data_IF_760001718131
#
_entry.id   IF_760001718131
#
_cell.length_a   1.000
_cell.length_b   1.000
_cell.length_c   1.000
_cell.angle_alpha   90.00
_cell.angle_beta   90.00
_cell.angle_gamma   90.00
#
_symmetry.space_group_name_H-M   'P 1'
#
loop_
_entity.id
_entity.type
_entity.pdbx_description
1 polymer ?
#
# COMPACT_ATOMS: atom_id res chain seq x y z
N UNK A 1 0.14 1.85 -17.75
CA UNK A 1 -0.98 1.67 -16.87
C UNK A 1 -2.26 0.67 -17.06
N UNK A 2 -2.54 -0.30 -17.16
CA UNK A 2 -4.37 -0.84 -17.06
C UNK A 2 -4.85 -1.06 -15.84
N UNK A 3 -5.93 -0.34 -16.00
CA UNK A 3 -7.08 -0.45 -14.57
C UNK A 3 -8.20 -0.78 -14.89
N UNK A 4 -8.52 -2.20 -13.71
CA UNK A 4 -9.65 -2.88 -13.70
C UNK A 4 -10.27 -2.42 -12.59
N UNK A 5 -11.77 -2.16 -12.83
CA UNK A 5 -12.42 -1.98 -11.03
C UNK A 5 -13.54 -2.47 -11.55
N UNK A 6 -14.10 -3.17 -10.27
CA UNK A 6 -15.37 -4.11 -10.01
C UNK A 6 -15.63 -4.17 -8.40
N UNK A 7 -16.63 -5.03 -8.25
CA UNK A 7 -16.77 -5.93 -7.30
C UNK A 7 -16.40 -7.34 -7.37
N UNK A 8 -16.13 -7.62 -6.06
CA UNK A 8 -15.28 -9.41 -6.09
C UNK A 8 -16.51 -10.11 -4.80
N UNK A 9 -16.63 -11.49 -5.07
CA UNK A 9 -16.99 -12.21 -3.50
C UNK A 9 -16.03 -11.98 -2.55
N UNK A 10 -16.52 -11.93 -1.44
CA UNK A 10 -15.91 -12.00 -0.11
C UNK A 10 -15.42 -13.26 -0.16
N UNK A 11 -15.96 -14.43 -0.74
CA UNK A 11 -15.32 -15.86 -0.87
C UNK A 11 -14.38 -15.86 -1.64
N UNK A 12 -14.05 -15.24 -2.53
CA UNK A 12 -12.79 -15.63 -3.77
C UNK A 12 -12.06 -14.73 -2.61
N UNK A 13 -12.04 -13.44 -2.09
CA UNK A 13 -10.60 -12.89 -0.93
C UNK A 13 -10.43 -13.86 -0.15
N UNK A 14 -11.61 -14.66 0.76
CA UNK A 14 -11.14 -15.74 1.29
C UNK A 14 -10.13 -16.87 0.54
N UNK A 15 -10.53 -17.71 -0.16
CA UNK A 15 -10.36 -18.84 -0.96
C UNK A 15 -9.22 -17.99 -1.45
N UNK A 16 -8.60 -17.10 -2.05
CA UNK A 16 -7.34 -16.40 -2.68
C UNK A 16 -6.37 -16.07 -1.49
N UNK A 17 -6.64 -15.94 -0.26
CA UNK A 17 -5.64 -15.61 0.74
C UNK A 17 -5.95 -16.93 1.73
N UNK A 18 -6.23 -17.69 1.88
CA UNK A 18 -6.48 -18.85 2.45
C UNK A 18 -5.42 -19.79 1.47
N UNK A 19 -5.06 -19.83 0.14
CA UNK A 19 -4.36 -20.14 -0.81
C UNK A 19 -2.90 -19.98 -1.00
N UNK A 20 -3.25 -18.17 -0.38
CA UNK A 20 -1.13 -18.17 -0.84
C UNK A 20 -1.27 -16.94 0.82
N UNK A 21 -2.04 -17.07 1.29
CA UNK A 21 -1.49 -16.22 2.67
C UNK A 21 -1.17 -14.92 2.52
N UNK A 22 0.20 -14.66 3.61
CA UNK A 22 0.73 -13.46 3.64
C UNK A 22 1.17 -12.87 2.63
N UNK A 23 2.37 -13.41 1.69
CA UNK A 23 2.53 -13.31 0.89
C UNK A 23 2.16 -11.86 0.03
N UNK A 24 0.62 -12.39 -0.63
CA UNK A 24 0.07 -11.31 -0.88
C UNK A 24 0.03 -9.90 -0.44
N UNK A 25 0.50 -9.60 0.91
CA UNK A 25 0.74 -8.67 1.26
C UNK A 25 2.42 -8.12 1.74
N UNK A 26 2.88 -8.50 1.25
CA UNK A 26 4.51 -8.41 1.51
C UNK A 26 4.90 -7.04 0.87
N UNK A 27 4.20 -6.18 -0.45
CA UNK A 27 4.31 -5.00 -1.03
C UNK A 27 3.03 -3.68 -0.15
N UNK A 28 2.35 -4.47 0.81
CA UNK A 28 1.58 -3.59 1.66
C UNK A 28 2.01 -2.90 2.35
N UNK A 29 2.53 -1.70 2.34
CA UNK A 29 3.22 -0.41 2.95
C UNK A 29 2.85 -0.19 4.17
N UNK A 30 1.63 -1.23 4.91
CA UNK A 30 1.46 -1.23 5.86
C UNK A 30 1.77 -2.45 6.88
N UNK A 31 2.62 -2.75 6.26
CA UNK A 31 3.81 -4.27 6.67
C UNK A 31 3.69 -4.52 8.17
N UNK A 32 3.53 -3.71 8.94
CA UNK A 32 3.65 -3.52 10.39
C UNK A 32 2.87 -3.47 11.50
N UNK A 33 1.42 -2.77 11.10
CA UNK A 33 0.16 -2.72 11.83
C UNK A 33 -0.16 -3.91 12.40
N UNK A 34 0.64 -4.22 13.37
CA UNK A 34 -0.16 -6.02 13.66
C UNK A 34 -1.26 -5.92 13.92
N UNK A 35 -1.79 -7.23 13.90
CA UNK A 35 -3.04 -7.95 14.13
C UNK A 35 -3.73 -7.36 15.62
N UNK A 36 -3.83 -6.69 15.99
CA UNK A 36 -4.33 -5.72 17.44
C UNK A 36 -5.23 -5.97 16.41
N UNK A 37 -6.77 -6.65 17.27
CA UNK A 37 -8.04 -6.14 17.12
C UNK A 37 -8.26 -4.56 17.31
N UNK A 38 -8.92 -4.02 16.13
CA UNK A 38 -9.05 -2.85 16.00
C UNK A 38 -10.38 -2.58 15.65
N UNK A 39 -11.23 -1.43 16.32
CA UNK A 39 -12.56 -1.28 15.75
C UNK A 39 -13.02 -1.26 14.57
N UNK A 40 -11.95 -1.19 13.96
CA UNK A 40 -12.61 -1.70 12.16
C UNK A 40 -12.56 -3.17 12.00
N UNK A 41 -11.43 -3.87 12.19
CA UNK A 41 -11.45 -5.32 12.14
C UNK A 41 -12.43 -6.03 12.89
N UNK A 42 -13.22 -5.26 13.70
CA UNK A 42 -14.61 -5.64 14.53
C UNK A 42 -15.74 -5.00 13.98
N UNK A 43 -15.86 -4.11 13.45
CA UNK A 43 -16.82 -3.83 12.11
C UNK A 43 -16.74 -4.54 10.98
N UNK A 44 -15.65 -4.96 10.51
CA UNK A 44 -15.77 -5.63 8.99
C UNK A 44 -16.55 -6.65 9.27
N UNK A 45 -15.92 -7.43 10.80
CA UNK A 45 -16.59 -8.85 11.12
C UNK A 45 -17.88 -8.98 11.70
N UNK A 46 -18.44 -7.89 11.99
CA UNK A 46 -19.96 -7.79 12.48
C UNK A 46 -20.72 -7.62 11.24
N UNK A 47 -19.96 -6.81 10.54
CA UNK A 47 -21.43 -6.95 9.23
C UNK A 47 -20.79 -7.98 8.05
N UNK A 48 -19.77 -8.81 8.45
CA UNK A 48 -19.88 -10.23 7.45
C UNK A 48 -20.49 -11.00 7.97
N UNK A 49 -21.17 -10.80 9.49
CA UNK A 49 -21.82 -11.69 10.07
C UNK A 49 -23.45 -11.39 10.68
N UNK A 50 -23.75 -10.30 10.00
CA UNK A 50 -25.11 -9.97 10.53
C UNK A 50 -26.01 -9.83 8.83
N UNK A 51 -26.65 -10.89 8.55
CA UNK A 51 -27.89 -10.77 7.47
C UNK A 51 -28.34 -9.77 7.13
N UNK A 52 -28.81 -8.66 7.95
CA UNK A 52 -28.89 -7.18 7.25
C UNK A 52 -28.30 -6.17 6.79
N UNK A 53 -26.95 -6.73 6.73
CA UNK A 53 -25.69 -5.75 6.51
C UNK A 53 -24.72 -6.28 5.79
N UNK A 54 -24.71 -7.98 5.55
CA UNK A 54 -23.61 -8.38 4.58
C UNK A 54 -23.72 -8.30 2.68
N UNK A 55 -24.96 -8.22 2.75
CA UNK A 55 -25.59 -7.90 1.20
C UNK A 55 -24.96 -5.90 0.87
N UNK A 56 -24.67 -5.28 1.73
CA UNK A 56 -24.24 -3.95 1.68
C UNK A 56 -22.54 -3.33 2.20
N UNK A 57 -22.15 -4.97 2.62
CA UNK A 57 -20.58 -5.30 2.98
C UNK A 57 -19.68 -4.23 1.92
N UNK A 58 -20.00 -4.31 0.54
CA UNK A 58 -19.58 -2.75 -0.42
C UNK A 58 -19.54 -1.72 0.17
N UNK A 59 -20.20 -1.33 0.56
CA UNK A 59 -20.20 0.28 1.44
C UNK A 59 -19.97 0.32 2.68
N UNK A 60 -19.56 -0.70 3.34
CA UNK A 60 -18.73 -0.26 4.34
C UNK A 60 -17.27 -0.71 4.48
N UNK A 61 -16.78 -0.19 3.24
CA UNK A 61 -15.24 -1.33 3.38
C UNK A 61 -14.51 -0.14 2.11
N UNK A 62 -13.55 0.39 2.59
CA UNK A 62 -12.32 1.22 1.33
C UNK A 62 -12.26 0.33 0.24
N UNK A 63 -12.62 -0.81 -0.01
CA UNK A 63 -12.38 -1.66 -0.75
C UNK A 63 -11.08 -1.98 -0.82
N UNK A 64 -10.58 -2.90 -1.70
CA UNK A 64 -9.02 -3.30 -1.65
C UNK A 64 -8.45 -2.86 -3.23
N UNK A 65 -7.31 -2.63 -2.94
CA UNK A 65 -6.57 -2.34 -4.10
C UNK A 65 -4.87 -3.03 -4.11
N UNK A 66 -5.00 -3.72 -5.50
CA UNK A 66 -4.36 -4.20 -5.80
C UNK A 66 -3.11 -4.18 -7.09
N UNK A 67 -1.90 -4.43 -7.07
CA UNK A 67 -0.86 -4.12 -8.37
C UNK A 67 -0.71 -5.34 -8.50
N UNK A 68 -0.37 -5.30 -10.02
CA UNK A 68 0.39 -6.91 -10.64
C UNK A 68 0.89 -6.36 -11.67
N UNK A 69 1.48 -7.75 -12.11
CA UNK A 69 2.42 -7.52 -13.39
C UNK A 69 1.56 -7.93 -15.03
N UNK A 70 0.52 -8.27 -14.75
CA UNK A 70 -0.05 -8.64 -15.73
C UNK A 70 -1.87 -8.68 -15.27
N UNK A 71 -2.57 -8.50 -15.70
CA UNK A 71 -3.96 -9.55 -16.13
C UNK A 71 -4.59 -9.37 -17.18
N UNK A 72 -5.46 -10.60 -17.30
CA UNK A 72 -6.21 -11.06 -18.14
C UNK A 72 -7.47 -11.48 -18.12
N UNK A 73 -8.46 -10.94 -19.28
CA UNK A 73 -10.03 -11.79 -18.67
C UNK A 73 -10.50 -11.71 -20.55
N UNK A 74 -11.62 -12.55 -20.55
CA UNK A 74 -12.27 -12.33 -21.55
C UNK A 74 -12.99 -11.43 -22.12
N UNK A 75 -12.84 -10.77 -23.04
CA UNK A 75 -13.11 -9.63 -23.39
C UNK A 75 -14.72 -9.34 -24.17
N UNK A 76 -14.82 -11.15 -24.71
CA UNK A 76 -16.18 -11.38 -25.07
C UNK A 76 -17.37 -11.69 -23.73
N UNK A 77 -16.65 -11.90 -22.64
CA UNK A 77 -18.04 -11.73 -21.65
C UNK A 77 -18.59 -10.93 -21.47
N UNK A 78 -19.79 -10.64 -21.33
CA UNK A 78 -20.54 -9.23 -20.86
C UNK A 78 -20.67 -9.27 -19.37
N UNK A 79 -20.71 -9.74 -18.40
CA UNK A 79 -20.74 -9.44 -16.89
C UNK A 79 -19.68 -10.83 -16.46
N UNK A 80 -19.75 -11.02 -14.95
CA UNK A 80 -19.07 -11.88 -13.86
C UNK A 80 -17.54 -12.37 -14.65
N UNK A 81 -16.68 -11.20 -15.33
CA UNK A 81 -15.45 -11.64 -15.49
C UNK A 81 -14.87 -12.70 -15.03
N UNK A 82 -14.21 -13.80 -15.50
CA UNK A 82 -13.01 -14.50 -14.91
C UNK A 82 -11.99 -13.77 -15.38
N UNK A 83 -10.96 -13.34 -14.19
CA UNK A 83 -9.73 -11.89 -14.27
C UNK A 83 -8.75 -12.99 -14.07
N UNK A 84 -7.80 -13.36 -14.64
CA UNK A 84 -6.31 -14.40 -14.41
C UNK A 84 -5.50 -13.14 -13.87
N UNK A 85 -4.75 -13.44 -12.84
CA UNK A 85 -3.69 -12.24 -12.52
C UNK A 85 -2.75 -12.83 -12.16
N UNK A 86 -1.37 -12.63 -12.21
CA UNK A 86 -0.01 -12.78 -12.68
C UNK A 86 0.72 -11.85 -11.27
N UNK A 87 1.57 -12.56 -10.25
CA UNK A 87 2.35 -11.76 -9.52
C UNK A 87 1.27 -10.48 -8.96
N UNK A 88 0.29 -10.83 -8.30
CA UNK A 88 -0.34 -10.14 -7.29
C UNK A 88 0.23 -9.75 -6.04
N UNK A 89 -0.02 -8.48 -5.96
CA UNK A 89 0.37 -7.59 -4.60
C UNK A 89 -0.72 -6.82 -4.15
N UNK A 90 -1.37 -6.82 -2.60
CA UNK A 90 -2.18 -6.41 -2.45
C UNK A 90 -1.90 -4.96 -1.32
N UNK A 91 -1.69 -3.97 -2.08
CA UNK A 91 -1.34 -2.79 -1.40
C UNK A 91 -1.99 -1.72 -0.32
N UNK A 92 -3.59 -1.54 -0.73
CA UNK A 92 -4.25 -0.90 0.67
C UNK A 92 -5.47 -2.72 0.76
N UNK A 93 -6.35 -2.44 1.71
CA UNK A 93 -7.53 -3.53 2.48
C UNK A 93 -6.99 -4.56 2.97
N UNK A 94 -5.08 -4.63 3.59
CA UNK A 94 -4.97 -5.89 4.11
C UNK A 94 -5.99 -5.96 5.33
N UNK A 95 -6.16 -5.35 5.98
CA UNK A 95 -7.00 -5.55 7.40
C UNK A 95 -8.41 -6.06 6.47
N UNK A 96 -8.79 -5.86 6.13
CA UNK A 96 -10.21 -5.95 4.99
C UNK A 96 -10.14 -7.82 4.67
N UNK A 97 -9.14 -8.04 4.05
CA UNK A 97 -8.71 -9.67 3.70
C UNK A 97 -8.48 -10.44 4.08
N UNK A 98 -7.70 -9.83 5.73
CA UNK A 98 -7.38 -10.85 6.70
C UNK A 98 -8.52 -10.98 7.47
N UNK A 99 -9.59 -10.05 7.82
CA UNK A 99 -11.02 -10.03 8.65
C UNK A 99 -11.90 -11.05 8.12
N UNK A 100 -12.09 -10.82 6.57
CA UNK A 100 -12.56 -11.60 5.75
C UNK A 100 -12.17 -13.20 6.30
N UNK A 101 -10.89 -13.43 5.76
CA UNK A 101 -9.81 -14.68 6.13
C UNK A 101 -10.40 -15.32 7.43
N UNK A 102 -9.79 -14.45 8.56
CA UNK A 102 -10.78 -15.08 9.97
C UNK A 102 -11.77 -15.24 10.08
N UNK A 103 -12.70 -14.94 9.81
CA UNK A 103 -14.06 -14.68 9.72
C UNK A 103 -14.78 -16.18 9.10
N UNK A 104 -14.58 -16.18 8.05
CA UNK A 104 -14.74 -16.82 6.75
C UNK A 104 -14.28 -18.62 7.25
N UNK A 105 -12.98 -18.52 8.09
CA UNK A 105 -12.19 -19.97 8.22
C UNK A 105 -13.10 -20.13 9.60
N UNK A 106 -13.78 -19.32 10.54
CA UNK A 106 -14.99 -19.98 11.63
C UNK A 106 -15.68 -20.09 11.61
N UNK A 107 -16.46 -20.25 10.09
CA UNK A 107 -17.75 -21.22 9.51
C UNK A 107 -17.66 -22.10 9.91
N UNK A 108 -17.11 -23.52 10.19
CA UNK A 108 -17.09 -24.12 10.67
C UNK A 108 -17.90 -24.99 11.99
N UNK A 109 -17.26 -23.04 12.89
CA UNK A 109 -18.10 -23.46 13.95
C UNK A 109 -19.38 -23.16 14.12
N UNK A 110 -20.20 -22.01 12.50
CA UNK A 110 -21.74 -21.38 13.02
C UNK A 110 -21.64 -21.67 11.21
N UNK A 111 -22.82 -22.78 10.51
CA UNK A 111 -22.99 -22.90 9.23
C UNK A 111 -23.41 -22.47 8.69
N UNK A 112 -24.03 -21.02 8.93
CA UNK A 112 -25.19 -19.42 8.83
C UNK A 112 -24.08 -18.79 7.54
N UNK A 113 -24.97 -18.87 6.47
CA UNK A 113 -24.58 -18.16 4.73
C UNK A 113 -23.86 -16.89 5.42
N UNK A 114 -22.57 -16.88 6.41
CA UNK A 114 -21.72 -15.81 6.61
C UNK A 114 -20.82 -15.17 5.17
N UNK A 115 -21.01 -13.83 4.93
CA UNK A 115 -20.43 -13.01 4.00
C UNK A 115 -21.41 -13.94 2.54
N UNK A 116 -22.07 -14.63 2.45
CA UNK A 116 -22.45 -15.40 1.11
C UNK A 116 -22.73 -14.36 0.19
N UNK A 117 -23.30 -13.35 0.39
CA UNK A 117 -24.69 -11.78 -0.35
C UNK A 117 -22.75 -10.98 -0.06
N UNK A 118 -21.64 -10.80 0.40
CA UNK A 118 -21.41 -9.84 0.57
C UNK A 118 -20.40 -9.73 -0.97
N UNK A 119 -20.13 -8.10 -0.85
CA UNK A 119 -18.97 -8.17 -2.18
C UNK A 119 -18.09 -6.97 -1.49
N UNK A 120 -17.35 -6.99 -2.12
CA UNK A 120 -15.87 -6.05 -1.95
C UNK A 120 -16.02 -5.13 -3.08
N UNK A 121 -15.29 -3.76 -3.17
CA UNK A 121 -15.21 -3.30 -3.91
C UNK A 121 -13.26 -3.59 -4.68
N UNK A 122 -12.62 -3.86 -5.72
CA UNK A 122 -11.74 -4.21 -6.16
C UNK A 122 -11.10 -3.16 -7.42
N UNK A 123 -10.03 -3.05 -6.85
CA UNK A 123 -9.24 -2.36 -8.03
C UNK A 123 -7.98 -2.56 -8.16
N UNK A 124 -7.66 -3.28 -9.49
CA UNK A 124 -6.45 -4.31 -10.14
C UNK A 124 -5.81 -3.07 -10.97
N UNK A 125 -4.83 -2.79 -10.67
CA UNK A 125 -3.50 -1.82 -11.03
C UNK A 125 -2.80 -3.16 -11.88
N UNK A 126 -2.61 -2.86 -13.41
CA UNK A 126 -1.45 -3.62 -13.77
C UNK A 126 -0.06 -2.54 -13.77
N UNK A 127 1.07 -2.61 -13.68
CA UNK A 127 2.24 -1.82 -13.69
C UNK A 127 3.39 -2.42 -14.34
N UNK A 128 3.55 -1.88 -15.09
CA UNK A 128 5.04 -2.16 -15.66
C UNK A 128 6.30 -2.79 -14.64
N UNK A 129 7.15 -3.16 -14.66
CA UNK A 129 8.18 -3.22 -13.80
C UNK A 129 8.99 -1.89 -13.89
N UNK A 130 9.05 -1.25 -14.98
CA UNK A 130 10.16 -0.18 -14.82
C UNK A 130 9.22 1.04 -14.32
N UNK A 131 7.22 0.99 -14.60
CA UNK A 131 6.25 1.89 -13.79
C UNK A 131 6.11 1.56 -12.12
N UNK A 132 7.11 0.31 -11.67
CA UNK A 132 6.95 -0.15 -10.51
C UNK A 132 8.09 0.62 -9.84
N UNK A 133 9.20 0.50 -10.44
CA UNK A 133 10.65 0.54 -10.01
C UNK A 133 10.97 2.16 -9.87
N UNK A 134 10.02 2.82 -10.94
CA UNK A 134 10.07 4.41 -10.87
C UNK A 134 9.58 4.74 -9.69
N UNK A 135 8.71 4.19 -9.46
CA UNK A 135 7.97 4.96 -8.31
C UNK A 135 8.48 4.63 -6.78
N UNK A 136 9.06 3.23 -6.51
CA UNK A 136 9.99 3.00 -5.63
C UNK A 136 11.26 3.87 -5.32
N UNK A 137 11.50 4.04 -6.18
CA UNK A 137 12.75 5.05 -6.01
C UNK A 137 11.99 6.69 -5.95
N UNK A 138 11.53 6.97 -6.51
CA UNK A 138 11.07 8.35 -6.52
C UNK A 138 10.44 8.27 -4.60
N UNK A 139 9.83 7.45 -4.38
CA UNK A 139 9.37 7.02 -2.93
C UNK A 139 10.50 7.40 -1.98
N UNK A 140 11.51 6.24 -2.18
CA UNK A 140 13.07 6.09 -1.28
C UNK A 140 13.53 7.83 -1.32
N UNK A 141 13.64 8.22 -2.75
CA UNK A 141 14.56 9.06 -2.76
C UNK A 141 13.80 10.52 -2.23
N UNK A 142 12.35 10.60 -2.09
CA UNK A 142 11.88 12.02 -1.83
C UNK A 142 11.31 11.70 -0.12
N UNK A 143 11.75 10.38 0.18
CA UNK A 143 12.12 10.59 1.94
C UNK A 143 13.41 10.65 2.69
N UNK A 144 14.40 10.19 1.66
CA UNK A 144 15.77 10.42 2.47
C UNK A 144 15.83 12.14 1.93
N UNK A 145 15.48 12.71 1.10
CA UNK A 145 15.22 13.97 0.60
C UNK A 145 15.00 14.89 1.88
N UNK A 146 13.41 14.53 2.32
CA UNK A 146 12.89 14.90 3.70
C UNK A 146 13.72 15.04 4.77
N UNK A 147 14.76 13.86 5.37
CA UNK A 147 15.46 13.94 6.57
C UNK A 147 16.57 14.72 6.37
N UNK A 148 17.07 14.48 5.40
CA UNK A 148 17.99 15.10 5.16
C UNK A 148 17.90 17.30 5.24
N UNK A 149 16.97 17.46 4.67
CA UNK A 149 16.19 18.55 4.71
C UNK A 149 15.92 19.49 6.24
N UNK A 150 15.33 18.09 6.70
CA UNK A 150 14.81 18.79 8.52
C UNK A 150 16.46 18.77 9.31
N UNK A 151 17.50 17.73 8.79
CA UNK A 151 18.64 17.70 9.27
C UNK A 151 19.58 18.98 9.04
N UNK A 152 19.61 19.50 7.77
CA UNK A 152 20.14 20.87 7.46
C UNK A 152 19.43 22.05 7.67
N UNK A 153 18.45 22.21 7.90
CA UNK A 153 17.92 23.17 8.39
C UNK A 153 17.89 23.32 10.13
N UNK A 154 17.96 22.40 10.68
CA UNK A 154 17.90 22.26 12.13
C UNK A 154 19.52 22.27 12.48
N UNK A 155 20.63 22.14 11.68
CA UNK A 155 22.26 22.41 11.52
C UNK A 155 22.39 23.78 11.17
N UNK A 156 21.49 24.44 10.22
CA UNK A 156 21.59 25.51 9.73
C UNK A 156 21.11 26.76 10.89
N UNK A 157 20.01 26.37 11.73
CA UNK A 157 19.21 27.12 12.92
C UNK A 157 20.42 27.27 14.06
N UNK A 158 21.39 25.72 14.09
CA UNK A 158 22.20 25.94 15.48
C UNK A 158 23.82 26.73 14.82
N UNK A 159 23.98 26.99 13.71
CA UNK A 159 24.99 27.44 13.06
C UNK A 159 26.14 26.50 12.75
N UNK A 160 26.14 24.92 12.57
CA UNK A 160 26.40 24.10 12.35
C UNK A 160 27.23 23.64 10.87
N UNK A 161 27.78 24.57 10.85
CA UNK A 161 27.67 24.38 9.07
C UNK A 161 28.66 23.17 8.57
N UNK A 162 29.61 22.89 9.24
CA UNK A 162 30.28 21.52 9.56
C UNK A 162 29.64 20.25 9.29
N UNK A 163 28.41 20.04 10.20
CA UNK A 163 28.02 18.88 9.94
C UNK A 163 27.02 19.00 8.40
N UNK A 164 26.42 20.43 7.92
CA UNK A 164 26.02 20.65 6.31
C UNK A 164 26.75 19.68 5.50
N UNK A 165 28.10 20.40 5.28
CA UNK A 165 29.04 19.87 4.54
C UNK A 165 29.29 18.40 4.77
N UNK A 166 29.70 18.23 6.01
CA UNK A 166 30.23 16.76 5.69
C UNK A 166 29.13 15.61 5.69
N UNK A 167 27.58 15.89 5.90
CA UNK A 167 26.82 14.75 5.49
C UNK A 167 26.55 15.18 4.15
N UNK A 168 26.74 16.28 3.55
CA UNK A 168 26.48 16.49 1.99
C UNK A 168 27.23 15.83 1.19
N UNK A 169 28.74 15.56 1.42
CA UNK A 169 29.58 15.17 1.31
C UNK A 169 29.55 13.56 0.98
N UNK A 170 28.52 12.93 2.15
CA UNK A 170 28.55 11.61 2.13
C UNK A 170 27.18 10.90 1.62
N UNK A 171 26.39 12.12 0.97
CA UNK A 171 24.97 11.27 0.55
C UNK A 171 25.28 11.51 -1.23
N UNK A 172 24.63 10.44 -1.99
CA UNK A 172 24.54 10.49 -3.29
C UNK A 172 24.69 12.05 -4.12
N UNK A 173 25.34 12.19 -5.01
CA UNK A 173 25.09 13.65 -5.32
C UNK A 173 24.48 13.52 -6.29
N UNK A 174 23.19 12.76 -7.17
CA UNK A 174 22.18 13.16 -7.71
C UNK A 174 21.28 13.46 -6.23
N UNK A 175 20.71 13.56 -5.30
CA UNK A 175 20.17 13.83 -4.02
C UNK A 175 20.26 14.79 -3.81
N UNK A 176 21.91 15.53 -3.73
CA UNK A 176 22.39 16.69 -3.31
C UNK A 176 21.52 17.56 -4.47
N UNK A 177 21.90 17.47 -5.88
CA UNK A 177 21.89 18.19 -7.19
C UNK A 177 20.20 18.54 -7.70
N UNK A 178 19.39 17.62 -7.63
CA UNK A 178 18.29 17.62 -7.67
C UNK A 178 17.08 18.26 -6.86
N UNK A 179 18.02 18.69 -5.68
CA UNK A 179 16.72 19.06 -4.50
C UNK A 179 17.40 20.44 -4.17
N UNK A 180 16.78 21.69 -4.07
CA UNK A 180 17.03 23.08 -4.67
C UNK A 180 17.11 23.32 -3.34
N UNK A 181 16.85 22.67 -2.45
CA UNK A 181 17.24 23.22 -0.99
C UNK A 181 18.11 23.00 -0.49
N UNK A 182 18.77 21.85 -0.51
CA UNK A 182 19.87 20.99 0.35
C UNK A 182 21.10 21.48 -0.66
N UNK A 183 21.21 21.62 -1.82
CA UNK A 183 21.71 22.61 -2.67
C UNK A 183 22.50 23.86 -2.33
N UNK A 184 21.12 24.69 -2.07
CA UNK A 184 21.56 25.60 -1.64
C UNK A 184 21.83 25.80 0.14
N UNK A 185 21.60 24.77 1.05
CA UNK A 185 22.02 24.94 2.31
C UNK A 185 23.81 24.27 2.55
N UNK A 186 23.78 23.91 1.54
CA UNK A 186 25.09 23.07 1.09
C UNK A 186 26.38 24.41 0.84
N UNK A 187 25.71 25.30 -0.45
CA UNK A 187 26.50 26.01 -0.99
C UNK A 187 26.96 27.59 -0.16
N UNK A 188 25.63 27.55 0.81
CA UNK A 188 26.26 28.71 1.63
C UNK A 188 27.05 27.91 3.32
N UNK A 189 26.67 26.92 3.40
CA UNK A 189 27.66 26.48 4.26
C UNK A 189 28.95 26.54 4.35
N UNK A 190 28.97 25.99 2.99
CA UNK A 190 30.95 26.36 2.33
C UNK A 190 30.98 27.39 2.18
N UNK A 191 30.20 28.27 1.86
CA UNK A 191 30.46 29.98 1.88
C UNK A 191 30.85 30.61 3.19
N UNK A 192 30.20 29.64 4.20
CA UNK A 192 30.08 30.28 5.78
C UNK A 192 31.24 30.22 6.26
N UNK A 193 31.84 28.74 5.81
CA UNK A 193 33.26 28.25 6.33
C UNK A 193 34.86 28.56 5.80
N UNK A 194 34.17 29.41 4.90
CA UNK A 194 35.49 29.77 3.97
C UNK A 194 36.07 31.57 4.29
N UNK A 195 35.20 31.75 5.32
CA UNK A 195 35.33 33.09 5.55
C UNK A 195 35.60 32.72 7.43
#
# INVERSE_FOLDING_TARGET
MRVLVGRVSVQEIHRIFNYHGDKLLERNIRRYLGLHTSRVNTAIHETLCDPQKSDKFYFYNNGITVVCEKFDYNAFQKFDYKVQIKNMQVINGGQTCKTIQKTLNKRSLFPNMIGESAYVMIRIYQISYEEAVDKEYEKHYDFQSEAVRAGFGKSWQERDYNIIVAVADNIPNNVLEEDPKLLMWYDQAVTRMGD
#
